data_IF_007137537754
#
_entry.id   IF_007137537754
#
_cell.length_a   1.000
_cell.length_b   1.000
_cell.length_c   1.000
_cell.angle_alpha   90.00
_cell.angle_beta   90.00
_cell.angle_gamma   90.00
#
_symmetry.space_group_name_H-M   'P 1'
#
loop_
_entity.id
_entity.type
_entity.pdbx_description
1 polymer ?
#
# COMPACT_ATOMS: atom_id res chain seq x y z
N UNK A 1 -6.09 3.57 -18.14
CA UNK A 1 -7.04 2.86 -17.52
C UNK A 1 -7.36 1.01 -17.95
N UNK A 2 -6.96 0.89 -19.07
CA UNK A 2 -6.81 -0.01 -20.15
C UNK A 2 -5.53 -0.79 -19.52
N UNK A 3 -4.57 -0.21 -19.07
CA UNK A 3 -3.70 -1.28 -18.62
C UNK A 3 -3.59 -2.03 -17.13
N UNK A 4 -4.64 -1.79 -16.12
CA UNK A 4 -5.15 -2.81 -15.81
C UNK A 4 -5.65 -4.01 -15.77
N UNK A 5 -5.83 -4.27 -16.80
CA UNK A 5 -6.07 -5.53 -17.73
C UNK A 5 -4.87 -6.35 -18.27
N UNK A 6 -3.64 -5.45 -17.98
CA UNK A 6 -2.50 -5.93 -18.93
C UNK A 6 -1.83 -7.30 -18.94
N UNK A 7 -1.92 -7.72 -17.28
CA UNK A 7 -1.87 -9.24 -16.78
C UNK A 7 -2.21 -10.41 -17.70
N UNK A 8 -3.99 -9.96 -17.78
CA UNK A 8 -4.83 -10.88 -18.61
C UNK A 8 -4.61 -10.71 -19.89
N UNK A 9 -4.16 -10.05 -20.22
CA UNK A 9 -4.43 -9.84 -22.14
C UNK A 9 -3.10 -10.97 -22.71
N UNK A 10 -3.09 -11.35 -23.68
CA UNK A 10 -2.17 -12.28 -24.65
C UNK A 10 -1.04 -11.07 -24.84
N UNK A 11 -0.32 -11.47 -25.37
CA UNK A 11 0.92 -10.50 -25.77
C UNK A 11 0.58 -9.77 -26.71
N UNK A 12 -0.87 -9.82 -27.87
CA UNK A 12 -1.54 -9.32 -28.88
C UNK A 12 -3.02 -9.29 -28.87
N UNK A 13 -3.36 -9.52 -27.75
CA UNK A 13 -4.65 -9.30 -27.23
C UNK A 13 -5.32 -8.12 -26.96
N UNK A 14 -6.70 -7.60 -27.20
CA UNK A 14 -7.43 -6.70 -26.81
C UNK A 14 -8.14 -6.96 -25.82
N UNK A 15 -8.46 -5.79 -24.98
CA UNK A 15 -9.83 -5.77 -24.56
C UNK A 15 -11.57 -6.35 -24.93
N UNK A 16 -11.14 -7.52 -24.30
CA UNK A 16 -12.79 -8.14 -25.06
C UNK A 16 -13.78 -7.28 -23.99
N UNK A 17 -15.25 -7.71 -23.64
CA UNK A 17 -16.50 -6.81 -23.21
C UNK A 17 -16.27 -7.32 -22.21
N UNK A 18 -15.98 -8.59 -21.42
CA UNK A 18 -15.98 -8.30 -19.84
C UNK A 18 -14.39 -7.47 -19.40
N UNK A 19 -13.61 -7.64 -19.93
CA UNK A 19 -12.22 -6.68 -19.69
C UNK A 19 -12.88 -5.00 -19.14
N UNK A 20 -13.62 -4.89 -20.65
CA UNK A 20 -14.58 -3.34 -20.63
C UNK A 20 -15.27 -3.03 -19.15
N UNK A 21 -16.11 -4.02 -18.98
CA UNK A 21 -17.03 -4.06 -18.26
C UNK A 21 -16.53 -4.28 -16.67
N UNK A 22 -14.86 -4.84 -16.70
CA UNK A 22 -14.29 -4.52 -15.20
C UNK A 22 -13.43 -3.28 -14.73
N UNK A 23 -13.17 -2.20 -16.02
CA UNK A 23 -12.78 -1.52 -15.69
C UNK A 23 -13.81 -0.15 -15.79
N UNK A 24 -15.38 -0.42 -16.26
CA UNK A 24 -15.86 -0.07 -15.85
C UNK A 24 -16.96 0.39 -14.71
N UNK A 25 -16.66 -0.99 -14.00
CA UNK A 25 -16.86 -1.30 -12.55
C UNK A 25 -15.75 -0.47 -11.62
N UNK A 26 -14.91 -0.90 -11.91
CA UNK A 26 -13.53 0.04 -11.13
C UNK A 26 -13.37 1.78 -11.26
N UNK A 27 -13.93 1.75 -12.28
CA UNK A 27 -14.02 3.72 -12.22
C UNK A 27 -15.64 3.57 -11.72
N UNK A 28 -16.56 3.29 -11.60
CA UNK A 28 -17.64 3.53 -10.87
C UNK A 28 -17.28 3.54 -9.53
N UNK A 29 -16.68 2.88 -8.92
CA UNK A 29 -16.38 2.06 -7.35
C UNK A 29 -15.65 3.34 -7.28
N UNK A 30 -14.51 3.94 -7.70
CA UNK A 30 -13.59 4.83 -7.37
C UNK A 30 -14.37 6.30 -7.84
N UNK A 31 -15.17 6.90 -8.61
CA UNK A 31 -15.66 7.78 -8.96
C UNK A 31 -15.00 8.71 -10.15
N UNK A 32 -14.15 7.47 -10.74
CA UNK A 32 -13.66 7.70 -12.29
C UNK A 32 -14.48 8.18 -13.38
N UNK A 33 -15.14 7.47 -13.53
CA UNK A 33 -16.05 7.51 -14.29
C UNK A 33 -15.68 8.54 -15.71
N UNK A 34 -16.45 9.87 -14.86
CA UNK A 34 -16.84 11.11 -15.74
C UNK A 34 -14.87 11.41 -15.96
N UNK A 35 -13.83 10.97 -15.45
CA UNK A 35 -12.85 11.31 -16.16
C UNK A 35 -11.69 10.05 -17.09
N UNK A 36 -12.42 9.28 -17.35
CA UNK A 36 -11.79 7.99 -17.92
C UNK A 36 -11.33 8.22 -19.13
N UNK A 37 -11.46 9.33 -19.87
CA UNK A 37 -11.01 9.88 -21.19
C UNK A 37 -9.67 10.93 -20.67
N UNK A 38 -9.31 11.28 -19.66
CA UNK A 38 -8.74 12.19 -19.46
C UNK A 38 -7.01 11.96 -19.43
N UNK A 39 -6.39 12.42 -20.03
CA UNK A 39 -4.64 12.15 -19.62
C UNK A 39 -4.14 12.49 -18.01
N UNK A 40 -3.21 11.37 -17.73
CA UNK A 40 -2.79 11.52 -16.09
C UNK A 40 -2.28 12.85 -15.67
N UNK A 41 -1.79 13.71 -16.85
CA UNK A 41 -1.10 14.57 -16.58
C UNK A 41 -2.01 15.73 -16.10
N UNK A 42 -3.24 15.81 -16.64
CA UNK A 42 -4.35 17.13 -16.70
C UNK A 42 -5.48 16.61 -15.23
N UNK A 43 -4.80 15.54 -14.29
CA UNK A 43 -5.65 14.87 -13.31
C UNK A 43 -4.63 15.79 -11.71
N UNK A 44 -5.67 16.67 -10.83
CA UNK A 44 -5.13 16.61 -9.63
C UNK A 44 -5.06 15.56 -9.35
N UNK A 45 -3.99 15.70 -7.62
CA UNK A 45 -3.18 14.89 -6.95
C UNK A 45 -4.35 13.54 -6.46
N UNK A 46 -5.08 14.15 -6.16
CA UNK A 46 -6.63 13.18 -5.47
C UNK A 46 -7.29 12.15 -6.22
N UNK A 47 -6.79 13.11 -7.62
CA UNK A 47 -7.59 12.36 -8.90
C UNK A 47 -6.63 11.11 -9.31
N UNK A 48 -5.95 11.70 -9.50
CA UNK A 48 -4.62 10.72 -9.52
C UNK A 48 -4.52 9.47 -8.79
N UNK A 49 -4.84 9.24 -7.48
CA UNK A 49 -4.67 8.54 -6.61
C UNK A 49 -6.08 7.86 -6.59
N UNK A 50 -7.60 8.35 -7.16
CA UNK A 50 -8.50 7.92 -7.02
C UNK A 50 -7.75 6.58 -8.47
N UNK A 51 -7.43 7.30 -9.49
CA UNK A 51 -7.33 7.20 -10.99
C UNK A 51 -6.10 5.59 -10.65
N UNK A 52 -5.17 5.04 -9.59
CA UNK A 52 -4.25 4.38 -9.22
C UNK A 52 -5.27 3.19 -8.78
N UNK A 53 -5.90 4.03 -7.74
CA UNK A 53 -7.15 2.65 -6.68
C UNK A 53 -8.27 1.97 -8.55
N UNK A 54 -8.79 2.65 -8.87
CA UNK A 54 -9.50 2.07 -10.04
C UNK A 54 -8.88 1.07 -11.11
N UNK A 55 -7.09 1.16 -11.24
CA UNK A 55 -6.50 0.33 -11.84
C UNK A 55 -6.18 -0.82 -11.33
N UNK A 56 -5.62 -0.67 -9.88
CA UNK A 56 -5.84 -1.77 -9.36
C UNK A 56 -7.01 -2.60 -9.10
N UNK A 57 -8.17 -2.16 -8.74
CA UNK A 57 -9.05 -2.75 -8.30
C UNK A 57 -9.61 -3.26 -9.90
N UNK A 58 -9.14 -2.91 -10.95
CA UNK A 58 -9.40 -3.60 -12.70
C UNK A 58 -8.53 -4.58 -13.09
N UNK A 59 -7.75 -4.68 -11.86
CA UNK A 59 -7.22 -5.80 -11.96
C UNK A 59 -7.30 -7.09 -11.64
N UNK A 60 -8.21 -7.45 -10.97
CA UNK A 60 -9.05 -7.98 -9.88
C UNK A 60 -8.08 -9.43 -9.69
N UNK A 61 -6.88 -8.70 -8.67
CA UNK A 61 -5.83 -9.16 -8.14
C UNK A 61 -6.49 -9.27 -6.68
N UNK A 62 -6.57 -10.43 -5.82
CA UNK A 62 -6.74 -10.12 -4.57
C UNK A 62 -5.40 -10.13 -3.71
N UNK A 63 -4.07 -9.96 -4.40
CA UNK A 63 -2.68 -9.44 -3.26
C UNK A 63 -2.17 -8.29 -4.20
N UNK A 64 -2.14 -7.41 -3.35
CA UNK A 64 -0.65 -6.27 -4.27
C UNK A 64 0.43 -6.27 -3.13
N UNK A 65 1.61 -5.99 -4.20
CA UNK A 65 2.95 -6.35 -3.22
C UNK A 65 3.34 -5.09 -3.92
N UNK A 66 4.12 -4.39 -2.93
CA UNK A 66 4.85 -3.21 -3.31
C UNK A 66 6.31 -2.94 -2.85
N UNK A 67 7.13 -2.87 -3.56
CA UNK A 67 8.49 -3.15 -2.63
C UNK A 67 8.88 -1.95 -2.73
N UNK A 68 9.29 -1.60 -1.58
CA UNK A 68 9.92 -0.70 -0.63
C UNK A 68 9.09 0.96 -1.45
N UNK A 69 7.65 1.33 -1.85
CA UNK A 69 6.95 2.23 -2.82
C UNK A 69 7.23 3.83 -2.25
N UNK A 70 7.93 3.93 -0.92
CA UNK A 70 8.23 5.11 -0.04
C UNK A 70 9.31 5.77 -0.73
N UNK A 71 10.46 5.13 -1.05
CA UNK A 71 11.42 5.50 -1.67
C UNK A 71 11.43 6.36 -2.69
N UNK A 72 12.54 7.48 -2.34
CA UNK A 72 12.56 8.94 -3.54
C UNK A 72 10.90 9.89 -3.28
N UNK A 73 9.85 9.30 -2.32
CA UNK A 73 8.93 10.28 -1.69
C UNK A 73 8.98 11.04 -0.83
N UNK A 74 8.62 12.48 -0.87
CA UNK A 74 8.65 13.45 -0.11
C UNK A 74 7.46 13.02 1.16
N UNK A 75 7.92 13.63 2.00
CA UNK A 75 6.64 12.91 3.40
C UNK A 75 5.09 13.32 2.82
N UNK A 76 4.51 14.25 2.41
CA UNK A 76 3.56 14.32 1.84
C UNK A 76 2.71 13.38 0.81
N UNK A 77 3.95 12.74 -0.13
CA UNK A 77 3.36 12.04 -1.35
C UNK A 77 3.69 10.28 -0.46
N UNK A 78 4.38 10.36 0.67
CA UNK A 78 4.88 8.85 1.02
C UNK A 78 3.31 9.23 2.45
N UNK A 79 2.61 9.88 2.72
CA UNK A 79 1.49 9.87 3.51
C UNK A 79 0.38 9.79 2.40
N UNK A 80 0.20 10.04 1.18
CA UNK A 80 -1.14 9.57 -0.07
C UNK A 80 -0.44 8.25 0.19
N UNK A 81 0.26 8.11 -0.33
CA UNK A 81 0.89 6.49 -0.53
C UNK A 81 0.14 5.02 0.82
N UNK A 82 0.51 5.90 1.56
CA UNK A 82 0.01 4.96 2.68
C UNK A 82 -1.56 4.98 2.90
N UNK A 83 -1.91 6.08 2.92
CA UNK A 83 -3.41 6.36 2.73
C UNK A 83 -4.14 5.08 1.70
N UNK A 84 -3.75 5.52 0.42
CA UNK A 84 -3.92 4.54 -1.04
C UNK A 84 -3.83 3.02 -0.60
N UNK A 85 -2.58 2.65 0.29
CA UNK A 85 -2.88 1.13 0.83
C UNK A 85 -3.82 0.90 1.44
N UNK A 86 -3.96 1.54 2.67
CA UNK A 86 -5.81 1.20 2.91
C UNK A 86 -6.86 1.39 2.71
N UNK A 87 -6.93 2.01 1.31
CA UNK A 87 -8.20 2.18 0.87
C UNK A 87 -8.44 0.79 0.09
N UNK A 88 -7.31 0.04 -0.75
CA UNK A 88 -7.12 -0.61 -1.40
C UNK A 88 -7.30 -2.06 -0.70
N UNK A 89 -7.04 -2.05 1.31
CA UNK A 89 -7.40 -3.19 1.99
C UNK A 89 -8.63 -2.90 2.36
N UNK A 90 -9.89 -1.72 2.26
CA UNK A 90 -10.75 -1.66 2.63
C UNK A 90 -11.63 -2.38 1.68
N UNK A 91 -10.88 -1.97 0.36
CA UNK A 91 -11.91 -2.69 -1.11
C UNK A 91 -11.52 -3.88 -0.67
N UNK A 92 -11.39 -5.15 -0.19
CA UNK A 92 -10.86 -5.76 -0.16
C UNK A 92 -9.80 -6.52 -0.59
N UNK A 93 -9.03 -5.93 -0.96
CA UNK A 93 -7.49 -6.13 -1.03
C UNK A 93 -6.76 -6.60 -0.18
N UNK A 94 -5.60 -7.62 -0.15
CA UNK A 94 -4.80 -7.92 0.48
C UNK A 94 -3.08 -7.20 0.33
N UNK A 95 -2.59 -6.25 1.03
CA UNK A 95 -1.69 -5.30 0.45
C UNK A 95 -0.67 -6.08 1.43
N UNK A 96 0.41 -6.20 0.86
CA UNK A 96 1.92 -6.68 1.06
C UNK A 96 2.89 -5.51 0.62
N UNK A 97 3.37 -4.88 2.04
CA UNK A 97 4.71 -3.78 1.20
C UNK A 97 6.00 -4.18 2.26
N UNK A 98 7.00 -3.65 1.59
CA UNK A 98 8.28 -3.93 2.21
C UNK A 98 8.80 -1.67 2.91
N UNK A 99 8.58 -1.95 3.64
CA UNK A 99 8.79 -0.36 4.58
C UNK A 99 9.77 -0.36 5.37
N UNK A 100 11.22 0.56 5.36
CA UNK A 100 12.03 0.94 6.06
C UNK A 100 11.79 1.68 7.39
N UNK A 101 10.59 2.28 7.54
CA UNK A 101 10.68 2.96 8.57
C UNK A 101 9.70 2.37 9.81
N UNK A 102 10.19 2.15 10.91
CA UNK A 102 9.19 1.50 11.57
C UNK A 102 7.99 1.78 11.96
N UNK A 103 8.37 2.85 12.41
CA UNK A 103 6.78 3.91 12.57
C UNK A 103 6.02 4.06 11.97
N UNK A 104 5.89 4.25 10.34
CA UNK A 104 5.08 4.15 9.33
C UNK A 104 4.51 2.79 9.60
N UNK A 105 5.22 1.26 9.19
CA UNK A 105 5.12 0.29 9.34
C UNK A 105 4.17 -0.05 10.26
N UNK A 106 3.99 0.60 11.65
CA UNK A 106 3.34 0.07 13.10
C UNK A 106 2.22 0.85 12.87
N UNK A 107 2.04 2.44 12.00
CA UNK A 107 0.92 2.98 12.16
C UNK A 107 -0.27 2.65 10.98
N UNK A 108 0.48 1.73 9.71
CA UNK A 108 -0.52 1.55 8.94
C UNK A 108 -0.37 0.37 8.53
N UNK A 109 0.36 -0.03 8.65
CA UNK A 109 0.03 -1.78 8.37
C UNK A 109 -0.94 -2.69 10.03
N UNK A 110 -1.45 -3.82 9.37
CA UNK A 110 -2.22 -4.14 10.44
C UNK A 110 -1.66 -5.53 10.96
N UNK A 111 -0.24 -5.85 10.18
CA UNK A 111 0.46 -7.28 10.59
C UNK A 111 1.47 -6.78 10.00
N UNK A 112 2.84 -7.46 10.78
CA UNK A 112 4.42 -6.95 10.70
C UNK A 112 4.95 -8.12 10.75
N UNK A 113 5.88 -8.41 9.34
CA UNK A 113 6.90 -9.88 9.40
C UNK A 113 8.25 -8.75 9.88
N UNK A 114 8.98 -9.34 10.67
CA UNK A 114 9.95 -8.59 10.58
C UNK A 114 10.84 -10.14 10.12
N UNK A 115 11.98 -9.32 9.33
CA UNK A 115 13.11 -10.69 8.63
C UNK A 115 14.32 -10.39 8.82
N UNK A 116 15.54 -11.40 9.42
CA UNK A 116 16.90 -10.60 9.54
C UNK A 116 17.64 -12.14 8.94
N UNK A 117 18.64 -12.09 7.58
CA UNK A 117 19.25 -13.00 7.42
C UNK A 117 18.34 -14.11 6.28
N UNK A 118 17.47 -13.62 5.90
CA UNK A 118 15.97 -14.75 5.09
C UNK A 118 15.46 -15.26 6.19
N UNK A 119 15.13 -14.82 7.34
CA UNK A 119 14.66 -15.64 8.24
C UNK A 119 13.71 -14.44 8.92
N UNK A 120 12.26 -15.00 8.96
CA UNK A 120 11.40 -14.49 10.17
C UNK A 120 11.54 -14.46 11.31
N UNK A 121 11.98 -13.54 11.85
CA UNK A 121 12.45 -13.42 13.56
C UNK A 121 11.19 -13.20 14.43
N UNK A 122 9.98 -11.73 13.99
CA UNK A 122 8.87 -11.85 14.45
C UNK A 122 7.95 -11.73 13.82
N UNK A 123 6.51 -11.85 13.60
CA UNK A 123 5.21 -11.20 12.67
C UNK A 123 4.18 -11.54 13.79
N UNK A 124 2.93 -10.97 13.26
CA UNK A 124 1.93 -9.98 14.34
C UNK A 124 1.53 -9.16 14.32
N UNK A 125 0.67 -8.82 14.88
CA UNK A 125 0.07 -7.16 15.52
C UNK A 125 1.01 -6.22 16.39
N UNK A 126 1.73 -5.21 15.50
CA UNK A 126 2.54 -4.27 15.62
C UNK A 126 2.76 -4.15 17.18
N UNK A 127 1.80 -4.19 18.23
CA UNK A 127 1.85 -4.41 19.73
C UNK A 127 2.64 -5.33 20.49
N UNK A 128 2.94 -6.55 19.42
CA UNK A 128 3.61 -7.71 19.42
C UNK A 128 5.02 -8.21 19.40
N UNK A 129 4.92 -7.03 17.77
CA UNK A 129 6.29 -7.53 17.05
C UNK A 129 7.17 -6.14 17.65
N UNK A 130 7.14 -4.85 17.70
CA UNK A 130 7.62 -3.65 18.02
C UNK A 130 8.16 -4.04 19.22
N UNK A 131 9.29 -4.40 20.25
CA UNK A 131 9.51 -4.31 21.37
C UNK A 131 10.77 -4.07 21.89
N UNK A 132 11.34 -3.33 22.62
CA UNK A 132 12.70 -3.10 22.86
C UNK A 132 13.54 -4.00 22.58
N UNK A 133 13.22 -5.49 23.04
CA UNK A 133 14.53 -6.57 22.88
C UNK A 133 14.63 -6.93 21.45
N UNK A 134 12.82 -6.95 20.53
CA UNK A 134 13.34 -7.12 19.04
C UNK A 134 14.39 -6.15 18.38
N UNK A 135 14.30 -4.71 19.05
CA UNK A 135 14.41 -3.56 18.34
C UNK A 135 15.99 -3.88 18.65
N UNK A 136 16.84 -3.97 19.98
CA UNK A 136 18.14 -4.31 19.81
C UNK A 136 18.77 -5.09 19.09
N UNK A 137 18.10 -6.36 19.22
CA UNK A 137 18.29 -8.12 18.66
C UNK A 137 18.58 -7.74 17.15
N UNK A 138 17.42 -7.34 16.41
CA UNK A 138 17.62 -7.18 14.70
C UNK A 138 17.97 -6.27 14.42
N UNK A 139 17.66 -5.14 14.57
CA UNK A 139 18.12 -3.80 14.18
C UNK A 139 19.13 -3.12 14.82
N UNK A 140 19.42 -3.34 16.23
CA UNK A 140 20.37 -3.35 16.79
C UNK A 140 20.54 -1.44 17.27
N UNK A 141 19.19 -1.23 17.66
CA UNK A 141 18.73 0.02 17.78
C UNK A 141 18.55 -0.25 19.39
N UNK A 142 18.98 0.70 20.28
CA UNK A 142 17.71 1.21 21.43
C UNK A 142 16.90 2.09 21.30
N UNK A 143 15.64 1.53 21.98
CA UNK A 143 14.33 2.45 21.26
C UNK A 143 13.86 2.30 22.63
N UNK A 144 13.00 3.33 23.34
CA UNK A 144 11.79 3.21 24.08
C UNK A 144 10.32 3.36 22.77
N UNK A 145 9.47 2.39 23.44
CA UNK A 145 7.81 2.43 22.89
C UNK A 145 7.04 3.04 23.85
N UNK A 146 6.53 3.91 23.25
CA UNK A 146 5.37 5.17 23.47
C UNK A 146 3.94 5.25 22.02
N UNK A 147 2.86 4.90 22.82
CA UNK A 147 2.17 5.21 22.08
C UNK A 147 1.89 6.12 20.91
N UNK A 148 1.99 6.05 19.86
CA UNK A 148 1.90 7.32 18.66
C UNK A 148 0.51 8.50 19.23
N UNK A 149 0.63 9.46 19.46
CA UNK A 149 -0.61 10.66 19.62
C UNK A 149 -1.48 10.31 19.33
N UNK A 150 -1.42 9.86 17.70
CA UNK A 150 -2.83 9.87 16.55
C UNK A 150 -3.46 8.53 16.70
N UNK A 151 -2.61 7.92 16.44
CA UNK A 151 -3.21 6.38 15.68
C UNK A 151 -3.07 5.45 17.22
N UNK A 152 -2.65 5.54 18.24
CA UNK A 152 -1.92 4.94 19.62
C UNK A 152 -1.33 3.94 19.57
N UNK A 153 -1.19 3.24 18.14
CA UNK A 153 0.00 2.22 17.87
C UNK A 153 1.50 2.48 18.64
N UNK A 154 1.96 1.21 18.73
CA UNK A 154 3.25 1.49 19.09
C UNK A 154 4.52 3.11 18.24
N UNK A 155 5.01 3.48 18.80
CA UNK A 155 5.73 4.50 17.99
C UNK A 155 7.66 4.26 18.68
N UNK A 156 8.27 3.88 17.97
CA UNK A 156 9.72 3.73 18.55
C UNK A 156 10.32 4.87 18.50
N UNK A 157 10.91 5.48 19.82
CA UNK A 157 11.80 7.09 20.30
C UNK A 157 13.18 6.22 20.07
N UNK A 158 13.88 6.72 19.08
CA UNK A 158 15.78 6.09 19.84
C UNK A 158 16.29 6.98 20.73
N UNK A 159 17.00 6.24 21.47
CA UNK A 159 17.61 7.04 22.79
C UNK A 159 18.92 6.98 21.95
#
# INVERSE_FOLDING_TARGET
MSYGRSPWLPLWGRLNAEDRRIVEEALERTGMTPLAGQPLSELSGGQRQRAFVALILAQQTPLVLLDEPTTWLDINHQVELMKLMRELQMCGKTVVTVLHDLNQASRYCDHLVVLESGKVRAQGLPEQVLTPALLRSVFQLEAEIHPDPISRRPMCVMK
#
